data_IF_281270355402
#
_entry.id   IF_281270355402
#
_cell.length_a   1.000
_cell.length_b   1.000
_cell.length_c   1.000
_cell.angle_alpha   90.00
_cell.angle_beta   90.00
_cell.angle_gamma   90.00
#
_symmetry.space_group_name_H-M   'P 1'
#
loop_
_entity.id
_entity.type
_entity.pdbx_description
1 polymer ?
#
# COMPACT_ATOMS: atom_id res chain seq x y z
N UNK A 1 44.12 39.00 33.90
CA UNK A 1 43.04 38.49 33.05
C UNK A 1 43.01 37.64 32.16
N UNK A 2 43.22 36.34 32.42
CA UNK A 2 43.76 36.03 31.22
C UNK A 2 42.05 35.28 30.84
N UNK A 3 41.47 35.69 29.39
CA UNK A 3 40.49 34.92 28.91
C UNK A 3 40.30 33.37 28.40
N UNK A 4 40.34 32.48 29.23
CA UNK A 4 39.61 31.09 28.39
C UNK A 4 39.15 30.98 27.50
N UNK A 5 40.05 31.05 26.09
CA UNK A 5 39.50 30.63 24.60
C UNK A 5 38.88 29.19 25.58
N UNK A 6 37.14 29.11 25.28
CA UNK A 6 36.47 28.03 25.16
C UNK A 6 36.29 27.43 24.09
N UNK A 7 37.63 26.50 23.25
CA UNK A 7 37.22 26.33 21.99
C UNK A 7 35.98 24.94 22.19
N UNK A 8 34.92 25.35 21.00
CA UNK A 8 33.77 24.35 20.66
C UNK A 8 34.86 23.54 20.31
N UNK A 9 34.39 22.15 20.68
CA UNK A 9 34.70 21.09 19.99
C UNK A 9 33.79 20.99 18.83
N UNK A 10 33.96 21.10 17.75
CA UNK A 10 33.52 20.69 16.82
C UNK A 10 33.02 19.53 16.30
N UNK A 11 31.94 19.19 16.75
CA UNK A 11 31.64 18.12 16.73
C UNK A 11 31.28 17.22 15.38
N UNK A 12 32.07 16.41 15.35
CA UNK A 12 32.33 15.43 13.70
C UNK A 12 31.64 13.75 13.81
N UNK A 13 30.80 14.39 13.15
CA UNK A 13 29.91 12.70 12.84
C UNK A 13 30.79 11.92 12.07
N UNK A 14 30.95 10.26 12.39
CA UNK A 14 31.08 9.70 11.35
C UNK A 14 30.54 9.31 9.96
N UNK A 15 31.55 9.39 9.02
CA UNK A 15 30.91 8.95 7.43
C UNK A 15 29.68 8.35 7.52
N UNK A 16 29.39 7.03 7.96
CA UNK A 16 28.55 6.41 8.06
C UNK A 16 27.09 7.21 8.32
N UNK A 17 27.24 7.58 9.19
CA UNK A 17 25.96 8.91 9.83
C UNK A 17 26.11 9.61 9.31
N UNK A 18 26.79 10.52 8.72
CA UNK A 18 26.40 11.13 8.04
C UNK A 18 25.59 10.97 6.36
N UNK A 19 26.01 9.98 5.97
CA UNK A 19 25.17 8.84 5.00
C UNK A 19 23.88 9.10 5.13
N UNK A 20 23.60 8.17 6.50
CA UNK A 20 22.69 7.80 7.25
C UNK A 20 21.52 8.93 7.19
N UNK A 21 21.94 10.27 7.78
CA UNK A 21 21.31 11.42 7.81
C UNK A 21 20.96 12.18 6.56
N UNK A 22 21.63 11.84 5.92
CA UNK A 22 21.40 12.64 4.43
C UNK A 22 20.65 11.86 3.72
N UNK A 23 19.80 10.44 3.91
CA UNK A 23 19.53 9.75 3.58
C UNK A 23 18.08 9.66 4.04
N UNK A 24 18.17 10.14 5.50
CA UNK A 24 16.88 10.14 6.46
C UNK A 24 16.15 10.98 6.22
N UNK A 25 16.90 12.50 5.81
CA UNK A 25 16.31 14.12 5.38
C UNK A 25 15.63 13.44 4.37
N UNK A 26 15.79 12.77 3.30
CA UNK A 26 14.94 12.78 2.07
C UNK A 26 13.52 12.14 3.05
N UNK A 27 13.76 11.10 3.72
CA UNK A 27 12.47 10.58 3.89
C UNK A 27 11.99 10.81 5.43
N UNK A 28 11.64 11.88 5.63
CA UNK A 28 11.66 11.98 7.24
C UNK A 28 11.14 11.53 7.96
N UNK A 29 9.69 11.33 7.49
CA UNK A 29 8.60 10.35 7.97
C UNK A 29 8.54 8.66 8.02
N UNK A 30 9.84 7.96 7.00
CA UNK A 30 9.83 6.62 7.51
C UNK A 30 10.96 6.66 8.16
N UNK A 31 10.85 4.88 8.67
CA UNK A 31 11.57 3.87 9.45
C UNK A 31 12.92 3.88 8.35
N UNK A 32 14.16 4.13 8.46
CA UNK A 32 15.20 4.02 7.31
C UNK A 32 15.87 2.66 7.91
N UNK A 33 15.77 1.38 7.63
CA UNK A 33 16.25 0.10 8.14
C UNK A 33 17.42 0.30 6.75
N UNK A 34 18.54 0.95 7.51
CA UNK A 34 20.01 0.75 6.80
C UNK A 34 20.59 -0.45 7.04
N UNK A 35 21.49 -0.58 5.52
CA UNK A 35 22.32 -1.80 5.16
C UNK A 35 23.50 -1.30 5.74
N UNK A 36 24.09 -2.23 7.01
CA UNK A 36 25.46 -2.23 7.64
C UNK A 36 26.14 -3.77 7.77
N UNK A 37 26.56 -4.11 6.54
CA UNK A 37 27.26 -5.62 6.35
C UNK A 37 26.26 -6.51 6.63
N UNK A 38 26.09 -7.41 7.21
CA UNK A 38 24.77 -8.29 6.94
C UNK A 38 23.64 -7.77 8.23
N UNK A 39 23.50 -6.90 8.24
CA UNK A 39 22.21 -6.07 9.07
C UNK A 39 21.68 -5.07 8.54
N UNK A 40 20.31 -4.92 8.83
CA UNK A 40 19.95 -3.47 8.76
C UNK A 40 19.72 -2.98 10.09
N UNK A 41 20.15 -1.66 10.35
CA UNK A 41 20.30 -1.08 11.28
C UNK A 41 19.47 0.23 11.47
N UNK A 42 19.10 0.63 12.31
CA UNK A 42 17.95 1.98 12.37
C UNK A 42 18.78 2.53 13.58
N UNK A 43 18.61 4.55 13.68
CA UNK A 43 19.03 4.63 14.51
C UNK A 43 18.40 6.12 15.13
N UNK A 44 19.10 6.18 16.39
CA UNK A 44 17.97 7.60 16.97
C UNK A 44 16.52 7.39 17.27
N UNK A 45 15.69 8.14 16.79
CA UNK A 45 14.13 7.63 16.96
C UNK A 45 13.97 6.57 16.17
N UNK A 46 13.95 6.25 14.92
CA UNK A 46 13.81 5.42 14.00
C UNK A 46 14.04 3.80 15.27
N UNK A 47 15.04 3.77 15.86
CA UNK A 47 15.80 2.86 16.44
C UNK A 47 14.61 2.42 17.69
N UNK A 48 14.89 3.42 18.37
CA UNK A 48 13.30 3.31 19.46
C UNK A 48 12.54 2.97 19.29
N UNK A 49 11.66 3.42 17.51
CA UNK A 49 10.26 3.13 17.64
C UNK A 49 10.63 1.66 16.99
N UNK A 50 11.83 1.37 16.04
CA UNK A 50 11.67 -0.13 15.65
C UNK A 50 11.61 -1.10 16.66
N UNK A 51 12.30 -0.61 17.67
CA UNK A 51 12.88 -1.79 18.96
C UNK A 51 11.26 -1.97 19.66
N UNK A 52 10.75 -1.32 19.93
CA UNK A 52 9.29 -0.72 20.43
C UNK A 52 8.48 -1.99 20.05
N UNK A 53 8.36 -1.85 18.24
CA UNK A 53 7.34 -2.69 17.71
C UNK A 53 7.99 -3.91 17.15
N UNK A 54 9.11 -3.96 17.15
CA UNK A 54 9.67 -5.40 16.48
C UNK A 54 10.25 -6.21 17.88
N UNK A 55 10.23 -5.76 19.07
CA UNK A 55 10.42 -6.63 20.42
C UNK A 55 12.01 -6.64 20.25
N UNK A 56 12.92 -5.95 19.83
CA UNK A 56 14.60 -6.45 19.10
C UNK A 56 15.52 -4.88 20.18
N UNK A 57 16.42 -5.51 20.65
CA UNK A 57 17.39 -5.27 21.83
C UNK A 57 17.65 -3.26 21.25
N UNK A 58 17.39 -2.52 21.94
CA UNK A 58 17.69 -1.04 21.78
C UNK A 58 19.23 -1.11 22.28
N UNK A 59 19.91 -0.41 21.24
CA UNK A 59 21.98 -0.40 22.03
C UNK A 59 22.00 1.08 21.86
N UNK A 60 22.98 1.21 21.75
CA UNK A 60 23.98 2.82 21.04
C UNK A 60 25.17 2.01 20.79
N UNK A 61 25.44 3.15 19.68
CA UNK A 61 26.89 3.14 18.99
C UNK A 61 27.63 4.33 19.10
N UNK A 62 28.50 4.41 18.88
CA UNK A 62 29.69 5.68 19.14
C UNK A 62 30.00 6.23 17.73
N UNK A 63 29.22 7.78 17.90
CA UNK A 63 29.31 8.46 16.80
C UNK A 63 30.54 9.82 16.55
N UNK A 64 31.19 9.16 16.62
CA UNK A 64 32.62 9.95 16.62
C UNK A 64 33.22 10.65 17.78
N UNK A 65 33.30 11.70 18.16
CA UNK A 65 34.15 12.40 19.61
C UNK A 65 33.44 12.52 20.89
N UNK A 66 32.83 11.80 20.81
CA UNK A 66 32.09 11.61 22.60
C UNK A 66 30.41 11.36 22.43
N UNK A 67 29.52 11.45 21.39
CA UNK A 67 27.97 10.54 21.45
C UNK A 67 27.89 9.50 20.94
N UNK A 68 27.11 9.42 21.06
CA UNK A 68 26.31 7.89 21.30
C UNK A 68 24.72 8.43 20.76
N UNK A 69 24.54 7.74 19.85
CA UNK A 69 22.80 7.89 19.37
C UNK A 69 22.39 6.02 19.33
N UNK A 70 21.41 6.08 19.66
CA UNK A 70 20.74 4.61 19.69
C UNK A 70 20.35 3.53 18.64
N UNK A 71 20.82 2.40 18.56
CA UNK A 71 20.69 2.05 17.80
C UNK A 71 19.63 0.71 17.90
N UNK A 72 18.92 -0.30 17.42
CA UNK A 72 18.36 -0.94 16.78
C UNK A 72 18.47 -1.98 15.43
N UNK A 73 19.08 -3.21 15.40
CA UNK A 73 19.20 -3.95 14.33
C UNK A 73 18.62 -5.34 14.46
N UNK A 74 18.43 -5.97 12.95
CA UNK A 74 18.16 -7.02 12.38
C UNK A 74 18.99 -7.63 11.43
N UNK A 75 19.44 -9.46 11.32
CA UNK A 75 19.86 -9.71 10.51
C UNK A 75 19.49 -9.50 8.80
N UNK A 76 20.08 -9.33 7.88
CA UNK A 76 19.40 -8.94 6.73
C UNK A 76 18.44 -9.93 6.12
N UNK A 77 18.56 -10.96 6.37
CA UNK A 77 17.61 -12.28 5.89
C UNK A 77 16.78 -12.46 6.72
N UNK A 78 16.69 -12.01 7.50
CA UNK A 78 15.43 -11.37 8.67
C UNK A 78 14.34 -10.57 8.15
N UNK A 79 14.41 -9.46 7.32
CA UNK A 79 13.45 -8.79 6.80
C UNK A 79 12.53 -9.01 6.70
N UNK A 80 12.31 -10.37 5.86
CA UNK A 80 10.56 -10.78 5.78
C UNK A 80 10.12 -11.31 7.10
N UNK A 81 10.58 -11.57 8.29
CA UNK A 81 10.03 -11.65 9.42
C UNK A 81 9.68 -10.26 10.06
N UNK A 82 10.40 -9.36 9.87
CA UNK A 82 10.06 -7.98 10.97
C UNK A 82 9.48 -6.35 10.09
N UNK A 83 9.61 -6.48 8.52
CA UNK A 83 9.37 -5.50 7.69
C UNK A 83 7.69 -6.18 7.92
N UNK A 84 7.17 -7.08 7.83
CA UNK A 84 5.85 -6.78 8.22
C UNK A 84 4.99 -6.58 9.41
N UNK A 85 5.88 -6.32 10.44
CA UNK A 85 5.67 -6.37 11.74
C UNK A 85 5.41 -4.58 11.73
N UNK A 86 6.60 -3.94 11.24
CA UNK A 86 6.58 -2.28 11.16
C UNK A 86 5.46 -1.64 10.44
N UNK A 87 5.18 -2.42 9.07
CA UNK A 87 4.23 -2.18 7.89
C UNK A 87 2.81 -2.34 8.90
N UNK A 88 2.38 -3.51 9.45
CA UNK A 88 1.18 -3.46 10.47
C UNK A 88 0.85 -2.64 11.48
N UNK A 89 1.82 -2.42 12.09
CA UNK A 89 2.08 -1.04 12.91
C UNK A 89 1.50 0.33 12.31
N UNK A 90 1.40 0.14 11.27
CA UNK A 90 1.06 1.69 10.57
C UNK A 90 2.49 2.34 10.28
N UNK A 91 4.01 1.97 9.70
CA UNK A 91 4.99 2.48 9.72
C UNK A 91 5.42 2.57 8.04
N UNK A 92 5.64 4.09 7.87
CA UNK A 92 6.78 3.67 6.50
C UNK A 92 8.32 3.54 6.70
N UNK A 93 8.48 2.58 5.71
CA UNK A 93 9.60 1.92 5.71
C UNK A 93 10.43 1.73 4.74
N UNK A 94 11.78 2.67 4.83
CA UNK A 94 12.72 3.07 3.47
C UNK A 94 14.02 1.93 3.82
N UNK A 95 13.74 1.07 2.66
CA UNK A 95 14.98 0.33 2.52
C UNK A 95 16.41 0.65 1.94
N UNK A 96 17.31 0.45 2.48
CA UNK A 96 18.31 0.86 2.34
C UNK A 96 19.45 0.51 2.11
N UNK A 97 19.84 -0.07 0.65
CA UNK A 97 20.96 -0.98 0.24
C UNK A 97 22.05 -0.21 -0.31
N UNK A 98 23.10 -1.15 0.11
CA UNK A 98 24.63 -0.88 -0.73
C UNK A 98 24.29 -1.26 -2.35
N UNK A 99 24.84 -0.34 -2.75
CA UNK A 99 24.51 -0.07 -4.43
C UNK A 99 26.19 -0.61 -4.84
N UNK A 100 27.03 -0.93 -4.17
CA UNK A 100 28.26 -1.02 -4.64
C UNK A 100 28.92 -2.70 -3.87
N UNK A 101 29.70 -3.58 -4.16
CA UNK A 101 30.11 -4.73 -3.75
C UNK A 101 30.99 -3.51 -2.43
N UNK A 102 31.48 -4.61 -1.71
CA UNK A 102 31.75 -3.74 -0.35
C UNK A 102 33.70 -4.16 -0.71
N UNK A 103 33.62 -5.47 -1.73
CA UNK A 103 34.73 -5.80 -1.70
C UNK A 103 35.87 -5.24 -2.79
N UNK A 104 34.83 -4.57 -3.46
CA UNK A 104 35.50 -3.76 -4.74
C UNK A 104 35.70 -2.21 -4.06
N UNK A 105 34.96 -1.67 -2.95
CA UNK A 105 34.87 -0.36 -3.21
C UNK A 105 36.17 -0.18 -1.49
N UNK A 106 37.62 0.41 -1.85
CA UNK A 106 38.44 1.03 -0.76
C UNK A 106 37.65 2.36 -0.42
N UNK A 107 36.52 2.25 1.13
CA UNK A 107 36.02 3.33 1.20
C UNK A 107 34.95 3.42 2.34
N UNK A 108 34.05 4.00 2.54
CA UNK A 108 32.33 4.01 2.74
C UNK A 108 31.63 3.23 1.01
N UNK A 109 31.21 2.56 1.48
CA UNK A 109 30.20 1.84 0.69
C UNK A 109 29.22 3.04 0.10
N UNK A 110 29.04 3.16 -0.83
CA UNK A 110 27.62 4.23 -1.62
C UNK A 110 26.12 2.95 -1.13
N UNK A 111 25.49 4.21 -0.56
CA UNK A 111 23.56 3.48 -0.44
C UNK A 111 22.32 4.24 -1.02
N UNK A 112 21.64 3.55 -1.10
CA UNK A 112 20.66 4.56 -1.65
C UNK A 112 19.37 3.57 -1.37
N UNK A 113 17.88 4.68 -0.98
CA UNK A 113 16.86 3.76 -1.17
C UNK A 113 16.47 2.95 -2.06
N UNK A 114 16.18 1.76 -1.81
CA UNK A 114 15.75 1.12 -3.37
C UNK A 114 14.34 0.62 -3.44
N UNK A 115 13.28 1.08 -2.12
CA UNK A 115 11.89 0.78 -2.18
C UNK A 115 11.75 1.29 -0.68
N UNK A 116 10.24 1.94 -0.57
CA UNK A 116 9.79 2.66 0.46
C UNK A 116 8.27 1.77 0.24
N UNK A 117 8.39 0.85 1.74
CA UNK A 117 7.29 0.68 1.57
C UNK A 117 6.81 0.89 2.77
N UNK A 118 4.77 1.27 2.32
CA UNK A 118 4.11 1.79 3.46
C UNK A 118 3.00 0.83 3.28
N UNK A 119 1.70 0.93 4.43
CA UNK A 119 0.75 0.38 4.13
C UNK A 119 -0.02 -0.01 3.06
N UNK A 120 -0.47 0.31 2.20
CA UNK A 120 -0.92 0.65 1.01
C UNK A 120 -0.05 0.52 0.03
N UNK A 121 0.90 0.05 -0.39
CA UNK A 121 2.03 -0.66 -1.30
C UNK A 121 3.31 -1.58 -1.19
N UNK A 122 2.60 -2.77 -0.53
CA UNK A 122 2.89 -4.12 -0.59
C UNK A 122 3.12 -4.57 -1.01
N UNK A 123 4.20 -5.61 -1.59
CA UNK A 123 4.40 -6.28 -2.76
C UNK A 123 4.74 -7.79 -2.02
N UNK A 124 5.21 -7.61 -0.73
CA UNK A 124 5.65 -9.06 -0.38
C UNK A 124 4.21 -9.80 0.51
N UNK A 125 4.30 -11.06 -0.28
CA UNK A 125 3.04 -12.03 0.10
C UNK A 125 3.14 -12.55 2.05
N UNK A 126 4.05 -12.64 2.60
CA UNK A 126 3.79 -12.32 4.22
C UNK A 126 3.97 -11.53 4.51
N UNK A 127 3.28 -10.20 3.97
CA UNK A 127 2.65 -9.02 4.93
C UNK A 127 1.08 -9.06 4.03
N UNK A 128 0.96 -9.11 3.57
CA UNK A 128 -0.28 -9.32 2.54
C UNK A 128 -1.24 -10.60 3.53
N UNK A 129 -2.40 -9.84 3.33
CA UNK A 129 -3.79 -11.56 3.90
C UNK A 129 -4.18 -12.20 2.59
N UNK A 130 -4.07 -13.38 2.27
CA UNK A 130 -4.22 -13.77 1.26
C UNK A 130 -5.39 -13.45 0.74
N UNK A 131 -6.93 -13.66 1.70
CA UNK A 131 -7.86 -13.22 1.05
C UNK A 131 -8.44 -11.71 1.25
N UNK A 132 -7.40 -10.74 1.40
CA UNK A 132 -7.82 -9.55 1.24
C UNK A 132 -7.23 -8.56 0.16
N UNK A 133 -7.70 -7.34 -0.13
CA UNK A 133 -6.74 -6.82 -1.18
C UNK A 133 -6.24 -5.96 -0.45
N UNK A 134 -5.30 -5.19 -0.67
CA UNK A 134 -4.58 -4.13 0.13
C UNK A 134 -4.41 -2.52 -1.03
N UNK A 135 -5.71 -2.23 -1.13
CA UNK A 135 -5.65 -1.02 -1.78
C UNK A 135 -5.18 0.12 -0.99
N UNK A 136 -4.31 1.14 -2.19
CA UNK A 136 -3.77 1.99 -1.85
C UNK A 136 -4.97 2.82 -2.62
N UNK A 137 -5.38 4.04 -1.88
CA UNK A 137 -6.57 5.05 -2.46
C UNK A 137 -5.73 6.44 -2.94
N UNK A 138 -6.49 7.35 -3.76
CA UNK A 138 -6.09 8.43 -4.04
C UNK A 138 -7.51 9.27 -3.99
N UNK A 139 -6.96 10.48 -3.41
CA UNK A 139 -8.16 11.41 -3.47
C UNK A 139 -8.16 12.38 -4.19
N UNK A 140 -8.72 13.53 -4.92
CA UNK A 140 -8.71 14.57 -5.49
C UNK A 140 -9.76 15.46 -5.13
N UNK A 141 -9.61 16.56 -4.73
CA UNK A 141 -10.55 17.61 -4.67
C UNK A 141 -10.97 18.57 -5.32
N UNK A 142 -11.48 18.25 -6.67
CA UNK A 142 -11.98 18.78 -7.92
C UNK A 142 -12.73 19.94 -7.56
N UNK A 143 -12.72 21.10 -8.36
CA UNK A 143 -13.57 22.02 -8.49
C UNK A 143 -15.00 21.18 -8.73
N UNK A 144 -15.82 20.55 -9.63
CA UNK A 144 -17.10 20.50 -9.65
C UNK A 144 -17.09 18.68 -9.13
N UNK A 145 -16.68 18.12 -8.99
CA UNK A 145 -16.53 16.66 -8.81
C UNK A 145 -15.26 16.39 -7.47
N UNK A 146 -15.69 15.37 -6.71
CA UNK A 146 -14.18 15.12 -5.80
C UNK A 146 -14.26 13.35 -6.86
N UNK A 147 -12.63 13.48 -7.31
CA UNK A 147 -12.28 12.09 -7.94
C UNK A 147 -11.86 11.44 -6.66
N UNK A 148 -11.65 9.76 -7.07
CA UNK A 148 -10.81 9.03 -6.38
C UNK A 148 -10.28 7.65 -6.96
N UNK A 149 -9.17 7.41 -6.84
CA UNK A 149 -9.01 6.19 -7.43
C UNK A 149 -8.47 5.20 -6.65
N UNK A 150 -8.48 4.03 -6.77
CA UNK A 150 -8.06 2.67 -6.08
C UNK A 150 -6.95 1.50 -6.88
N UNK A 151 -5.79 1.02 -6.30
CA UNK A 151 -4.91 0.47 -6.80
C UNK A 151 -4.71 -0.42 -6.03
N UNK A 152 -4.68 -1.90 -6.17
CA UNK A 152 -4.14 -3.18 -5.39
C UNK A 152 -3.33 -3.66 -6.05
N UNK A 153 -1.59 -3.37 -5.89
CA UNK A 153 -0.32 -3.49 -6.42
C UNK A 153 0.14 -4.76 -7.13
N UNK A 154 -0.70 -5.52 -5.95
CA UNK A 154 -0.31 -6.86 -5.79
C UNK A 154 -1.27 -7.86 -6.62
N UNK A 155 -2.26 -7.19 -6.96
CA UNK A 155 -3.43 -7.50 -8.19
C UNK A 155 -3.51 -7.13 -9.52
N UNK A 156 -3.09 -5.73 -9.32
CA UNK A 156 -3.20 -4.94 -10.32
C UNK A 156 -4.50 -4.43 -10.79
N UNK A 157 -5.49 -4.50 -9.49
CA UNK A 157 -6.98 -4.13 -9.81
C UNK A 157 -6.77 -2.80 -9.71
N UNK A 158 -7.40 -1.87 -10.44
CA UNK A 158 -7.32 -0.30 -10.46
C UNK A 158 -8.55 0.24 -10.68
N UNK A 159 -9.09 0.46 -10.12
CA UNK A 159 -10.67 1.09 -9.70
C UNK A 159 -10.42 2.88 -10.07
N UNK A 160 -11.49 3.49 -9.88
CA UNK A 160 -11.88 4.89 -10.30
C UNK A 160 -13.11 5.59 -10.39
N UNK A 161 -13.63 6.50 -9.41
CA UNK A 161 -14.72 7.08 -10.02
C UNK A 161 -14.35 8.65 -9.66
N UNK A 162 -15.76 9.61 -9.73
CA UNK A 162 -15.58 10.77 -9.33
C UNK A 162 -17.19 11.09 -9.27
N UNK A 163 -17.55 11.99 -8.24
CA UNK A 163 -18.82 12.37 -7.97
C UNK A 163 -18.99 13.17 -6.73
N UNK A 164 -20.08 12.76 -5.91
CA UNK A 164 -19.99 14.05 -4.33
C UNK A 164 -18.99 13.30 -3.52
N UNK A 165 -18.60 14.18 -2.91
CA UNK A 165 -17.81 13.56 -0.98
C UNK A 165 -18.54 12.52 -0.74
N UNK A 166 -20.22 12.76 -0.26
CA UNK A 166 -20.43 11.70 0.40
C UNK A 166 -20.63 10.56 -0.47
N UNK A 167 -20.70 10.33 -1.66
CA UNK A 167 -20.42 8.99 -2.73
C UNK A 167 -18.80 8.86 -2.52
N UNK A 168 -18.00 9.64 -2.40
CA UNK A 168 -16.51 9.09 -2.27
C UNK A 168 -16.47 8.13 -1.30
N UNK A 169 -17.17 8.93 0.46
CA UNK A 169 -16.91 7.97 1.15
C UNK A 169 -17.33 6.68 1.45
N UNK A 170 -18.66 6.71 0.74
CA UNK A 170 -19.19 5.44 0.64
C UNK A 170 -18.15 3.91 -0.13
N UNK A 171 -17.64 4.72 -1.10
CA UNK A 171 -16.65 4.10 -1.57
C UNK A 171 -15.35 3.51 -0.84
N UNK A 172 -14.45 4.58 0.01
CA UNK A 172 -13.30 4.82 0.72
C UNK A 172 -13.84 3.35 1.94
N UNK A 173 -15.72 3.54 2.43
CA UNK A 173 -15.94 2.92 3.77
C UNK A 173 -15.97 1.48 3.20
N UNK A 174 -16.34 0.56 1.65
CA UNK A 174 -16.42 0.06 1.27
C UNK A 174 -14.93 -1.05 1.45
N UNK A 175 -14.34 -0.07 0.03
CA UNK A 175 -13.24 -0.96 -0.06
C UNK A 175 -12.14 -0.70 0.77
N UNK A 176 -12.77 0.31 2.00
CA UNK A 176 -11.08 0.02 3.40
C UNK A 176 -9.87 0.09 2.55
N UNK A 177 -9.35 1.18 1.90
CA UNK A 177 -8.22 1.23 1.62
C UNK A 177 -7.20 1.46 3.00
N UNK A 178 -6.06 0.69 2.60
CA UNK A 178 -4.52 0.39 3.31
C UNK A 178 -4.27 2.02 3.57
N UNK A 179 -4.08 2.87 2.49
CA UNK A 179 -3.47 3.88 2.68
C UNK A 179 -4.05 4.69 1.87
N UNK A 180 -4.52 6.34 1.90
CA UNK A 180 -5.18 7.72 1.15
C UNK A 180 -3.75 8.06 0.71
N UNK A 181 -3.78 8.66 -0.08
CA UNK A 181 -3.32 9.36 -0.68
C UNK A 181 -4.13 11.07 -1.24
N UNK A 182 -3.31 12.58 -0.91
CA UNK A 182 -4.60 13.26 -1.40
C UNK A 182 -3.65 14.93 -1.14
N UNK A 183 -4.35 15.61 -1.85
CA UNK A 183 -3.73 17.04 -1.88
C UNK A 183 -3.40 17.61 -0.94
N UNK A 184 -2.05 18.29 -0.80
CA UNK A 184 -1.77 18.92 0.76
C UNK A 184 -2.22 20.33 0.55
N UNK A 185 -3.03 20.70 2.16
CA UNK A 185 -3.71 22.12 2.44
C UNK A 185 -4.97 22.08 2.32
N UNK A 186 -5.44 20.18 2.25
CA UNK A 186 -6.65 19.66 1.95
C UNK A 186 -7.28 18.79 3.32
N UNK A 187 -6.18 19.30 4.36
CA UNK A 187 -6.69 18.41 5.37
C UNK A 187 -7.77 18.23 6.39
N UNK A 188 -8.34 19.47 6.47
CA UNK A 188 -9.27 19.82 7.18
C UNK A 188 -10.76 19.16 6.41
N UNK A 189 -10.91 19.61 5.15
CA UNK A 189 -12.04 19.16 4.00
C UNK A 189 -11.80 17.61 4.16
N UNK A 190 -10.59 16.94 3.93
CA UNK A 190 -10.04 15.48 4.16
C UNK A 190 -10.45 14.78 5.32
N UNK A 191 -10.08 15.76 6.12
CA UNK A 191 -10.93 14.89 7.90
C UNK A 191 -12.52 15.39 8.19
N UNK A 192 -13.07 16.13 7.32
CA UNK A 192 -14.48 16.22 7.85
C UNK A 192 -15.12 15.66 6.57
N UNK A 193 -14.95 15.04 5.79
CA UNK A 193 -15.51 14.06 4.27
C UNK A 193 -15.31 12.46 4.93
N UNK A 194 -14.19 12.44 5.73
CA UNK A 194 -13.61 11.22 5.55
C UNK A 194 -13.47 10.16 7.00
N UNK A 195 -13.14 11.32 7.33
CA UNK A 195 -12.42 11.36 9.37
C UNK A 195 -11.18 11.12 9.01
N UNK A 196 -11.06 10.61 10.88
CA UNK A 196 -9.36 10.94 11.14
C UNK A 196 -8.77 9.74 11.19
N UNK A 197 -9.18 8.36 10.53
CA UNK A 197 -8.71 7.22 11.14
C UNK A 197 -7.70 6.41 9.98
N UNK A 198 -7.90 7.21 8.94
CA UNK A 198 -7.29 6.48 7.67
C UNK A 198 -5.78 6.82 8.20
N UNK A 199 -4.89 5.85 7.59
CA UNK A 199 -3.57 6.21 7.34
C UNK A 199 -3.30 6.92 5.80
N UNK A 200 -2.77 7.95 6.31
CA UNK A 200 -2.93 9.38 5.28
C UNK A 200 -1.68 9.52 4.68
N UNK A 201 -0.98 9.91 3.33
CA UNK A 201 -0.17 10.67 2.97
C UNK A 201 -0.70 11.79 1.97
N UNK A 202 0.26 12.69 1.96
CA UNK A 202 -0.41 14.16 1.44
C UNK A 202 0.57 14.66 -0.08
N UNK A 203 0.30 14.85 -1.27
CA UNK A 203 0.87 15.14 -2.05
C UNK A 203 1.19 16.45 -2.57
N UNK A 204 1.72 17.29 -3.23
CA UNK A 204 1.92 18.54 -3.57
C UNK A 204 0.52 18.11 -4.46
N UNK A 205 0.18 19.67 -4.80
CA UNK A 205 -0.88 19.65 -6.04
C UNK A 205 -0.49 19.49 -7.04
N UNK A 206 0.69 19.98 -7.45
CA UNK A 206 0.85 19.65 -8.72
C UNK A 206 0.90 18.21 -9.58
N UNK A 207 0.89 17.27 -8.79
CA UNK A 207 0.70 15.66 -8.71
C UNK A 207 -0.49 15.56 -9.53
N UNK A 208 -1.46 16.55 -8.95
CA UNK A 208 -2.78 15.90 -9.66
C UNK A 208 -3.25 16.81 -10.84
N UNK A 209 -2.03 17.09 -11.78
CA UNK A 209 -2.51 18.00 -12.98
C UNK A 209 -2.80 17.32 -13.74
N UNK A 210 -4.37 17.06 -14.35
CA UNK A 210 -5.38 16.09 -15.42
C UNK A 210 -4.57 16.20 -16.56
N UNK A 211 -3.93 17.10 -17.14
CA UNK A 211 -3.13 16.81 -18.37
C UNK A 211 -1.94 15.38 -18.36
N UNK A 212 -1.30 15.94 -17.17
CA UNK A 212 -0.13 15.25 -16.50
C UNK A 212 -0.39 13.81 -16.69
N UNK A 213 -1.23 13.37 -15.97
CA UNK A 213 -2.10 12.56 -15.37
C UNK A 213 -2.62 11.28 -16.64
N UNK A 214 -3.96 11.84 -17.35
CA UNK A 214 -4.05 11.42 -18.29
C UNK A 214 -3.16 11.00 -19.48
N UNK A 215 -1.44 11.69 -19.23
CA UNK A 215 -0.64 11.21 -20.32
C UNK A 215 -0.05 9.68 -19.52
N UNK A 216 0.23 10.15 -18.37
CA UNK A 216 0.40 9.26 -17.64
C UNK A 216 0.37 7.68 -17.79
N UNK A 217 -1.32 7.57 -17.48
CA UNK A 217 -2.29 6.57 -17.44
C UNK A 217 -2.44 5.67 -19.11
N UNK A 218 -2.29 7.17 -20.11
CA UNK A 218 -2.10 6.47 -21.22
C UNK A 218 -0.74 5.52 -21.63
N UNK A 219 0.09 6.13 -21.40
CA UNK A 219 1.57 5.78 -21.01
C UNK A 219 1.57 4.52 -20.30
N UNK A 220 0.99 4.61 -19.34
CA UNK A 220 0.89 2.66 -18.07
C UNK A 220 0.68 1.83 -18.83
N UNK A 221 -0.79 2.45 -19.61
CA UNK A 221 -1.97 1.03 -20.48
C UNK A 221 -1.21 1.09 -21.53
N UNK A 222 -0.16 2.01 -22.68
CA UNK A 222 -0.04 1.72 -23.94
C UNK A 222 -0.74 1.93 -25.11
N UNK A 223 -1.40 2.78 -24.28
CA UNK A 223 -2.65 3.43 -25.24
C UNK A 223 -2.68 4.69 -25.47
N UNK A 224 -3.19 5.26 -26.80
CA UNK A 224 -3.37 6.82 -27.20
C UNK A 224 -4.66 7.68 -26.58
N UNK A 225 -5.54 6.60 -26.11
CA UNK A 225 -6.74 7.51 -25.48
C UNK A 225 -7.45 6.64 -24.51
N UNK A 226 -8.10 6.94 -23.15
CA UNK A 226 -8.69 6.39 -22.27
C UNK A 226 -10.28 5.86 -22.81
N UNK A 227 -10.69 6.03 -23.74
CA UNK A 227 -11.84 5.27 -24.10
C UNK A 227 -12.60 4.14 -24.41
N UNK A 228 -11.41 3.09 -23.93
CA UNK A 228 -11.49 1.67 -24.27
C UNK A 228 -11.60 1.66 -23.01
N UNK A 229 -11.37 2.06 -21.81
CA UNK A 229 -11.78 1.92 -20.36
C UNK A 229 -12.98 2.73 -19.72
N UNK A 230 -13.55 3.44 -20.91
CA UNK A 230 -14.82 3.86 -20.27
C UNK A 230 -15.08 5.32 -19.55
N UNK A 231 -13.29 5.82 -19.11
CA UNK A 231 -13.15 6.57 -18.40
C UNK A 231 -12.57 7.84 -18.61
N UNK A 232 -13.01 8.11 -20.31
CA UNK A 232 -12.32 9.22 -20.57
C UNK A 232 -13.03 10.40 -20.48
N UNK A 233 -14.41 10.51 -19.81
CA UNK A 233 -15.36 11.72 -20.13
C UNK A 233 -14.65 11.89 -18.16
N UNK A 234 -13.94 11.42 -17.66
CA UNK A 234 -13.59 12.01 -16.04
C UNK A 234 -12.35 12.86 -15.67
N UNK A 235 -12.56 14.02 -15.19
CA UNK A 235 -11.16 14.24 -15.06
C UNK A 235 -10.67 14.58 -13.86
N UNK A 236 -11.52 14.48 -12.42
CA UNK A 236 -10.72 14.51 -11.31
C UNK A 236 -10.76 12.88 -10.64
N UNK A 237 -11.69 11.80 -11.04
CA UNK A 237 -10.85 10.70 -10.90
C UNK A 237 -9.26 9.89 -11.84
N UNK A 238 -9.59 10.81 -13.14
CA UNK A 238 -8.15 10.62 -13.84
C UNK A 238 -7.26 11.35 -12.95
N UNK A 239 -7.29 12.38 -12.39
CA UNK A 239 -6.44 13.17 -11.74
C UNK A 239 -6.14 12.24 -10.03
N UNK A 240 -6.92 11.74 -9.67
CA UNK A 240 -6.45 10.79 -8.38
C UNK A 240 -5.71 9.25 -8.91
N UNK A 241 -6.35 8.98 -10.09
CA UNK A 241 -5.61 7.64 -10.64
C UNK A 241 -4.16 7.68 -11.18
N UNK A 242 -3.82 9.30 -11.73
CA UNK A 242 -2.69 9.44 -12.37
C UNK A 242 -1.57 9.69 -10.79
N UNK A 243 -2.03 10.36 -10.28
CA UNK A 243 -1.44 10.57 -8.76
C UNK A 243 -1.18 9.38 -7.71
N UNK A 244 -1.83 8.19 -7.92
CA UNK A 244 -1.71 7.21 -7.62
C UNK A 244 0.10 6.39 -8.61
N UNK A 245 -0.09 6.36 -9.91
CA UNK A 245 0.90 6.65 -10.28
C UNK A 245 2.68 7.01 -10.25
N UNK A 246 2.01 8.35 -9.77
CA UNK A 246 3.29 8.74 -9.38
C UNK A 246 3.94 8.68 -8.49
N UNK A 247 2.91 8.21 -7.01
CA UNK A 247 3.03 7.83 -5.71
C UNK A 247 3.80 6.40 -5.90
N UNK A 248 3.69 5.41 -6.60
CA UNK A 248 4.17 4.14 -6.57
C UNK A 248 6.12 4.63 -7.61
N UNK A 249 6.25 5.53 -8.29
CA UNK A 249 7.47 5.99 -8.94
C UNK A 249 8.34 6.64 -7.83
N UNK A 250 7.58 7.66 -7.11
CA UNK A 250 8.10 8.08 -5.57
C UNK A 250 8.44 7.27 -4.64
N UNK A 251 7.76 5.81 -4.26
CA UNK A 251 8.27 5.09 -3.36
C UNK A 251 9.00 3.89 -3.72
N UNK A 252 9.48 4.09 -5.12
CA UNK A 252 10.60 3.53 -6.38
C UNK A 252 10.12 1.72 -6.69
N UNK A 253 8.80 1.90 -7.12
CA UNK A 253 8.05 0.54 -7.37
C UNK A 253 7.99 1.16 -8.91
N UNK A 254 8.90 0.13 -9.47
CA UNK A 254 9.10 0.69 -10.92
C UNK A 254 8.45 -0.08 -11.09
N UNK A 255 8.44 -1.36 -11.43
CA UNK A 255 8.29 -2.66 -12.17
C UNK A 255 6.12 -2.80 -11.74
N UNK A 256 5.82 -2.03 -12.50
CA UNK A 256 4.12 -2.19 -12.81
C UNK A 256 3.56 -2.67 -13.49
N UNK A 257 4.81 -3.13 -14.71
CA UNK A 257 3.83 -3.50 -15.88
C UNK A 257 2.78 -4.45 -15.98
N UNK A 258 2.17 -5.15 -15.03
CA UNK A 258 1.31 -6.17 -14.49
C UNK A 258 -0.22 -4.94 -14.49
N UNK A 259 0.16 -3.92 -14.71
CA UNK A 259 -0.75 -2.70 -14.29
C UNK A 259 -1.51 -2.65 -15.41
N UNK A 260 -2.31 -3.47 -16.30
CA UNK A 260 -2.78 -2.83 -17.36
C UNK A 260 -3.93 -2.34 -17.85
N UNK A 261 -5.02 -2.38 -16.90
CA UNK A 261 -6.37 -1.70 -17.38
C UNK A 261 -6.35 -0.72 -16.44
N UNK A 262 -7.52 0.02 -16.14
CA UNK A 262 -8.66 0.67 -15.14
C UNK A 262 -9.63 0.23 -15.28
N UNK A 263 -10.68 0.15 -14.61
CA UNK A 263 -12.38 0.03 -14.56
C UNK A 263 -13.05 1.12 -13.73
N UNK A 264 -13.93 1.57 -14.00
CA UNK A 264 -14.52 2.87 -13.91
C UNK A 264 -15.79 1.93 -12.48
N UNK A 265 -15.97 3.07 -11.64
CA UNK A 265 -16.96 2.42 -10.85
C UNK A 265 -18.32 3.11 -10.79
N UNK A 266 -19.36 2.19 -11.12
CA UNK A 266 -20.72 3.23 -11.52
C UNK A 266 -21.46 3.23 -10.81
N UNK A 267 -21.77 4.59 -10.16
CA UNK A 267 -22.86 4.43 -8.72
C UNK A 267 -24.16 4.30 -9.09
N UNK A 268 -24.85 3.76 -10.24
CA UNK A 268 -26.14 3.50 -10.28
C UNK A 268 -26.07 1.20 -10.13
N UNK A 269 -24.82 0.98 -10.58
CA UNK A 269 -24.86 -0.37 -10.41
C UNK A 269 -24.96 -1.38 -9.31
N UNK A 270 -24.77 -0.41 -8.23
CA UNK A 270 -24.36 -1.44 -6.51
C UNK A 270 -25.53 -0.63 -5.70
N UNK A 271 -25.57 -1.53 -4.86
CA UNK A 271 -26.08 -1.12 -3.47
C UNK A 271 -25.44 -0.59 -2.37
N UNK A 272 -25.60 0.93 -2.41
CA UNK A 272 -24.51 1.54 -1.17
C UNK A 272 -24.51 1.31 -0.15
N UNK A 273 -23.63 0.66 1.47
CA UNK A 273 -23.93 0.46 2.16
C UNK A 273 -22.64 1.56 2.85
N UNK A 274 -23.59 2.18 3.84
CA UNK A 274 -22.46 3.40 4.95
C UNK A 274 -21.95 2.67 5.79
N UNK A 275 -20.70 3.52 6.11
CA UNK A 275 -19.93 2.79 7.49
C UNK A 275 -20.37 2.46 8.66
N UNK A 276 -21.38 3.19 8.87
CA UNK A 276 -22.22 2.77 10.49
C UNK A 276 -22.73 1.27 10.26
N UNK A 277 -23.71 1.15 8.62
CA UNK A 277 -24.46 0.00 8.46
C UNK A 277 -23.21 -1.37 8.42
N UNK A 278 -22.63 -0.85 7.27
CA UNK A 278 -20.86 -1.54 7.50
C UNK A 278 -20.98 -2.69 9.19
N UNK A 279 -20.25 -1.41 10.07
CA UNK A 279 -19.87 -1.93 10.95
C UNK A 279 -21.59 -2.63 12.10
N UNK A 280 -22.27 -1.63 12.51
CA UNK A 280 -23.44 -2.52 12.61
C UNK A 280 -24.00 -3.82 12.53
N UNK A 281 -23.71 -4.02 10.97
CA UNK A 281 -23.98 -5.42 10.76
C UNK A 281 -22.65 -6.80 10.73
N UNK A 282 -21.51 -6.02 11.12
CA UNK A 282 -20.27 -6.42 11.37
C UNK A 282 -19.93 -7.80 10.45
N UNK A 283 -20.23 -6.57 9.04
CA UNK A 283 -19.98 -7.30 7.40
C UNK A 283 -18.54 -7.85 7.65
N UNK A 284 -17.46 -7.27 7.90
CA UNK A 284 -15.93 -7.50 7.83
C UNK A 284 -14.99 -7.44 9.13
N UNK A 285 -15.61 -6.83 9.95
CA UNK A 285 -14.94 -7.20 11.21
C UNK A 285 -16.21 -6.87 12.19
N UNK A 286 -15.92 -8.51 13.58
CA UNK A 286 -16.95 -8.27 14.83
C UNK A 286 -16.59 -7.00 15.92
N UNK A 287 -17.65 -6.58 16.29
CA UNK A 287 -17.46 -5.44 17.44
C UNK A 287 -17.30 -6.42 18.52
N UNK A 288 -17.19 -7.55 19.05
CA UNK A 288 -17.21 -8.36 20.41
C UNK A 288 -15.67 -8.94 20.31
N UNK A 289 -14.99 -9.62 21.45
CA UNK A 289 -13.83 -9.98 21.97
C UNK A 289 -13.35 -11.14 20.78
N UNK A 290 -14.19 -11.83 20.27
CA UNK A 290 -14.07 -12.49 19.61
C UNK A 290 -13.50 -12.89 17.67
N UNK A 291 -11.95 -13.20 17.91
CA UNK A 291 -11.32 -12.78 16.08
C UNK A 291 -12.75 -14.08 15.71
N UNK A 292 -12.51 -13.65 14.12
CA UNK A 292 -12.92 -14.17 13.19
C UNK A 292 -14.68 -14.49 12.94
N UNK A 293 -15.51 -13.66 13.69
CA UNK A 293 -17.00 -13.84 13.43
C UNK A 293 -17.51 -12.87 12.44
N UNK A 294 -17.37 -12.29 12.43
CA UNK A 294 -17.89 -11.29 11.07
C UNK A 294 -18.79 -12.09 9.74
N UNK A 295 -19.75 -11.26 9.60
CA UNK A 295 -20.32 -11.76 8.76
C UNK A 295 -19.77 -12.55 7.39
N UNK A 296 -18.51 -11.86 6.79
CA UNK A 296 -18.04 -12.34 5.70
C UNK A 296 -17.11 -13.68 6.23
N UNK A 297 -16.64 -13.90 7.21
CA UNK A 297 -15.89 -14.95 8.04
C UNK A 297 -16.95 -16.40 8.43
N UNK A 298 -17.67 -15.69 8.86
CA UNK A 298 -18.77 -17.24 8.63
C UNK A 298 -19.47 -17.55 7.59
N UNK A 299 -19.33 -17.03 6.40
CA UNK A 299 -19.94 -17.59 4.98
C UNK A 299 -18.62 -17.89 3.58
N UNK A 300 -17.31 -17.15 4.04
CA UNK A 300 -16.51 -17.25 3.51
C UNK A 300 -16.24 -19.17 3.18
N UNK A 301 -16.52 -19.91 2.46
CA UNK A 301 -15.76 -20.89 2.06
C UNK A 301 -15.39 -21.40 0.72
N UNK A 302 -14.58 -20.01 0.05
CA UNK A 302 -13.72 -20.38 -1.28
C UNK A 302 -12.71 -21.16 -0.67
N UNK A 303 -12.22 -21.55 -1.96
CA UNK A 303 -11.10 -22.35 -1.42
C UNK A 303 -9.69 -21.66 -2.01
N UNK A 304 -9.88 -20.78 -3.03
CA UNK A 304 -9.06 -19.69 -3.55
C UNK A 304 -8.86 -18.68 -2.99
N UNK A 305 -7.93 -17.90 -2.94
CA UNK A 305 -7.39 -16.29 -2.39
C UNK A 305 -8.35 -15.41 -3.24
N UNK A 306 -8.45 -15.81 -4.71
CA UNK A 306 -8.83 -15.11 -5.14
C UNK A 306 -10.24 -15.43 -5.24
N UNK A 307 -10.86 -15.90 -4.82
CA UNK A 307 -12.29 -16.37 -4.55
C UNK A 307 -12.43 -15.48 -3.20
N UNK A 308 -11.76 -15.77 -2.09
CA UNK A 308 -11.98 -14.64 -0.98
C UNK A 308 -12.13 -12.90 -1.30
N UNK A 309 -11.30 -12.65 -1.75
CA UNK A 309 -11.22 -11.25 -2.61
C UNK A 309 -12.58 -10.74 -3.02
N UNK A 310 -12.92 -11.97 -4.12
CA UNK A 310 -14.12 -11.62 -4.91
C UNK A 310 -15.55 -11.89 -4.07
N UNK A 311 -15.33 -12.58 -2.90
CA UNK A 311 -16.94 -12.57 -2.34
C UNK A 311 -16.73 -11.61 -1.40
N UNK A 312 -15.31 -10.79 -1.01
CA UNK A 312 -15.54 -10.04 0.14
C UNK A 312 -16.10 -8.52 -0.67
N UNK A 313 -15.41 -8.06 -2.13
CA UNK A 313 -16.27 -7.42 -3.18
C UNK A 313 -17.71 -7.66 -3.13
N UNK A 314 -17.95 -8.32 -3.27
CA UNK A 314 -19.49 -9.17 -3.58
C UNK A 314 -20.52 -8.49 -2.72
N UNK A 315 -19.66 -8.39 -1.30
CA UNK A 315 -20.50 -8.09 0.22
C UNK A 315 -20.39 -6.76 0.52
N UNK A 316 -19.11 -6.02 -0.20
CA UNK A 316 -19.30 -4.31 -0.24
C UNK A 316 -19.79 -4.05 -0.98
N UNK A 317 -20.30 -4.67 -2.33
CA UNK A 317 -20.68 -3.71 -3.52
C UNK A 317 -21.85 -4.57 -3.97
N UNK A 318 -22.75 -4.69 -3.44
CA UNK A 318 -23.62 -6.07 -4.08
C UNK A 318 -24.36 -5.57 -5.37
N UNK A 319 -24.55 -6.14 -6.29
CA UNK A 319 -24.99 -5.67 -7.88
C UNK A 319 -26.61 -5.40 -7.49
N UNK A 320 -27.42 -4.44 -8.71
CA UNK A 320 -28.55 -4.35 -8.52
C UNK A 320 -29.25 -4.84 -9.87
N UNK A 321 -28.67 -5.15 -10.88
CA UNK A 321 -29.13 -5.75 -11.91
C UNK A 321 -29.76 -7.29 -11.72
N UNK A 322 -31.23 -7.23 -11.65
CA UNK A 322 -31.66 -8.48 -11.73
C UNK A 322 -30.93 -9.56 -12.67
N UNK A 323 -31.13 -9.02 -14.10
CA UNK A 323 -30.54 -10.19 -15.05
C UNK A 323 -29.17 -10.70 -14.19
N UNK A 324 -28.34 -9.77 -13.79
CA UNK A 324 -27.00 -10.38 -13.66
C UNK A 324 -26.78 -11.59 -12.20
N UNK A 325 -27.77 -10.72 -11.31
CA UNK A 325 -27.86 -11.39 -10.08
C UNK A 325 -28.84 -12.56 -10.51
N UNK A 326 -29.72 -13.00 -11.38
CA UNK A 326 -30.33 -14.08 -12.28
C UNK A 326 -29.17 -15.07 -12.68
N UNK A 327 -28.16 -14.49 -13.70
CA UNK A 327 -27.19 -15.30 -14.29
C UNK A 327 -26.02 -16.20 -12.83
N UNK A 328 -25.94 -15.26 -11.83
CA UNK A 328 -25.23 -15.52 -10.43
C UNK A 328 -26.17 -16.93 -10.02
N UNK A 329 -27.45 -16.71 -9.68
CA UNK A 329 -28.10 -17.37 -8.89
C UNK A 329 -28.16 -18.58 -9.95
N UNK A 330 -28.66 -18.76 -11.38
CA UNK A 330 -28.58 -19.95 -12.01
C UNK A 330 -27.15 -21.14 -12.35
N UNK A 331 -25.86 -20.36 -12.01
CA UNK A 331 -24.94 -21.38 -11.41
C UNK A 331 -24.92 -21.92 -9.91
N UNK A 332 -25.19 -21.20 -9.36
CA UNK A 332 -25.24 -21.61 -7.90
C UNK A 332 -26.40 -23.34 -8.18
N UNK A 333 -27.84 -22.35 -8.71
CA UNK A 333 -28.74 -23.89 -8.84
C UNK A 333 -28.42 -25.10 -9.40
N UNK A 334 -27.02 -24.70 -10.84
CA UNK A 334 -26.59 -25.75 -11.68
C UNK A 334 -25.95 -26.57 -10.62
N UNK A 335 -24.65 -25.94 -9.76
CA UNK A 335 -24.31 -26.90 -8.62
C UNK A 335 -25.14 -27.56 -7.65
N UNK A 336 -26.16 -27.16 -7.29
CA UNK A 336 -27.08 -27.96 -6.05
C UNK A 336 -28.06 -28.87 -6.92
N UNK A 337 -28.05 -28.68 -7.96
CA UNK A 337 -28.69 -29.77 -8.93
C UNK A 337 -27.90 -30.76 -9.27
N UNK A 338 -26.70 -30.58 -9.70
CA UNK A 338 -25.62 -31.72 -10.07
C UNK A 338 -24.27 -31.74 -8.74
N UNK A 339 -24.46 -32.29 -8.08
CA UNK A 339 -23.33 -32.63 -6.82
C UNK A 339 -21.91 -33.14 -7.52
N UNK A 340 -22.28 -34.06 -8.42
CA UNK A 340 -20.90 -34.68 -8.94
C UNK A 340 -20.18 -34.05 -9.63
N UNK A 341 -20.78 -32.58 -10.50
CA UNK A 341 -20.43 -31.28 -11.70
C UNK A 341 -19.49 -30.39 -9.99
N UNK A 342 -20.03 -30.53 -9.15
CA UNK A 342 -19.74 -29.27 -7.89
C UNK A 342 -18.55 -29.96 -7.17
N UNK A 343 -18.53 -31.34 -6.98
CA UNK A 343 -16.94 -31.73 -6.15
C UNK A 343 -16.48 -31.95 -7.04
N UNK A 344 -16.45 -32.45 -8.67
CA UNK A 344 -15.30 -32.18 -9.41
C UNK A 344 -14.49 -30.72 -9.52
N UNK A 345 -15.19 -29.75 -9.78
CA UNK A 345 -15.12 -28.31 -9.92
C UNK A 345 -14.06 -28.13 -8.35
N UNK A 346 -14.89 -28.37 -7.71
CA UNK A 346 -14.21 -27.98 -6.28
C UNK A 346 -12.90 -28.63 -6.24
N UNK A 347 -12.78 -29.96 -6.57
CA UNK A 347 -11.37 -30.49 -6.48
C UNK A 347 -10.36 -30.05 -7.36
N UNK A 348 -10.97 -29.11 -8.21
CA UNK A 348 -10.06 -28.63 -9.92
C UNK A 348 -9.50 -27.29 -9.14
N UNK A 349 -10.53 -26.24 -8.95
CA UNK A 349 -9.74 -25.46 -8.03
C UNK A 349 -9.12 -25.15 -6.73
N UNK A 350 -9.11 -26.12 -6.05
CA UNK A 350 -8.74 -26.34 -4.92
C UNK A 350 -7.08 -26.44 -5.61
N UNK A 351 -6.43 -26.96 -6.58
CA UNK A 351 -5.54 -26.95 -6.88
C UNK A 351 -5.27 -25.87 -7.49
N UNK A 352 -5.57 -24.68 -7.61
CA UNK A 352 -5.37 -23.20 -8.31
C UNK A 352 -4.76 -22.41 -7.18
N UNK A 353 -3.95 -22.07 -7.14
CA UNK A 353 -3.23 -21.00 -6.61
C UNK A 353 -3.40 -19.75 -7.16
N UNK A 354 -3.00 -18.67 -6.22
CA UNK A 354 -3.15 -16.88 -6.44
C UNK A 354 -2.68 -16.81 -7.80
N UNK A 355 -3.37 -16.95 -9.16
CA UNK A 355 -3.12 -16.50 -10.01
C UNK A 355 -2.92 -15.03 -10.07
N UNK A 356 -3.35 -14.01 -9.74
CA UNK A 356 -3.81 -12.98 -9.35
C UNK A 356 -2.40 -12.23 -8.81
N UNK A 357 -1.63 -12.94 -8.59
CA UNK A 357 -0.64 -12.33 -7.65
C UNK A 357 0.29 -13.34 -8.02
N UNK A 358 0.18 -14.05 -8.80
CA UNK A 358 1.44 -15.02 -9.43
C UNK A 358 2.37 -14.20 -10.10
N UNK A 359 1.81 -13.34 -10.81
CA UNK A 359 2.66 -12.38 -12.73
C UNK A 359 3.58 -11.79 -11.70
N UNK A 360 3.26 -11.11 -10.08
CA UNK A 360 4.54 -10.01 -9.11
C UNK A 360 5.88 -10.89 -9.07
N UNK A 361 5.64 -12.32 -8.84
CA UNK A 361 6.50 -13.08 -8.61
C UNK A 361 7.48 -13.70 -9.59
N UNK A 362 7.16 -13.63 -11.10
CA UNK A 362 7.42 -13.93 -11.73
C UNK A 362 8.19 -12.77 -12.42
N UNK A 363 8.03 -11.61 -12.68
CA UNK A 363 8.15 -10.19 -13.54
C UNK A 363 9.37 -9.12 -12.61
N UNK A 364 9.25 -9.37 -11.14
CA UNK A 364 10.20 -8.92 -10.51
C UNK A 364 11.14 -9.65 -10.20
N UNK A 365 12.15 -9.97 -10.61
CA UNK A 365 13.58 -10.07 -9.90
C UNK A 365 13.67 -9.32 -8.57
N UNK A 366 13.61 -9.51 -7.01
CA UNK A 366 13.50 -9.24 -6.11
C UNK A 366 14.55 -7.95 -6.18
N UNK A 367 14.67 -6.99 -5.98
CA UNK A 367 16.64 -6.35 -6.21
C UNK A 367 17.30 -6.74 -4.97
N UNK A 368 17.17 -8.23 -4.25
CA UNK A 368 17.71 -8.63 -3.30
C UNK A 368 18.22 -10.06 -3.86
N UNK A 369 18.14 -10.28 -4.91
CA UNK A 369 18.34 -11.51 -5.72
C UNK A 369 19.36 -11.52 -6.60
N UNK A 370 20.07 -10.05 -6.81
CA UNK A 370 21.60 -9.30 -7.56
C UNK A 370 22.44 -9.73 -6.82
#
# INVERSE_FOLDING_TARGET
MNAEKKIEKKYVETPLMKQYYSIKAVHPDAILLFRVGDFYETFGEDAIKASGILGITLTRRANGSATYVELAGFPYHAIDTYLPKLVRAGERVAICEQLEDPKQVRGLVKRGVIELVTPGVVLGDNILANKENAFLASVYFGRQTTGVAFLDISTGEFYVAEGSESYIDKLISNLAPKEVIYQRGYEDRFSDAFGSKLYTYRLDEWVFSEEVNREKLCKQFGTRSLKGFGVDHFTSGLSAAGAILYYLEFTEHRDIAHITSISRIDQEDYVWVDKFTIRNLELFSSNGAREKCSFADVIDRTLTPMGGRLLKRWIAMPIKDPVKIGERLDVVEKFVRDADLADVVREQVALVGDMERICLLYTSPSPRDC
#
